data_IF_196417203141
#
_entry.id   IF_196417203141
#
_cell.length_a   1.000
_cell.length_b   1.000
_cell.length_c   1.000
_cell.angle_alpha   90.00
_cell.angle_beta   90.00
_cell.angle_gamma   90.00
#
_symmetry.space_group_name_H-M   'P 1'
#
loop_
_entity.id
_entity.type
_entity.pdbx_description
1 polymer ?
#
# COMPACT_ATOMS: atom_id res chain seq x y z
N UNK A 1 -6.71 -51.18 36.93
CA UNK A 1 -5.27 -50.99 36.74
C UNK A 1 -4.81 -50.63 38.19
N UNK A 2 -3.90 -51.11 38.54
CA UNK A 2 -3.54 -50.60 39.96
C UNK A 2 -2.81 -48.95 40.13
N UNK A 3 -2.78 -48.84 41.19
CA UNK A 3 -2.09 -47.00 41.19
C UNK A 3 -0.85 -46.55 40.70
N UNK A 4 0.28 -47.79 40.38
CA UNK A 4 1.36 -47.63 40.01
C UNK A 4 1.15 -47.44 38.60
N UNK A 5 0.32 -48.48 37.99
CA UNK A 5 -0.06 -48.45 36.61
C UNK A 5 -0.85 -46.83 35.73
N UNK A 6 -1.26 -46.40 37.04
CA UNK A 6 -1.93 -45.26 36.57
C UNK A 6 -0.87 -44.06 36.46
N UNK A 7 0.24 -44.31 37.51
CA UNK A 7 1.33 -43.28 38.10
C UNK A 7 1.91 -43.04 36.28
N UNK A 8 2.52 -44.59 35.98
CA UNK A 8 3.41 -44.45 34.78
C UNK A 8 2.54 -44.39 33.45
N UNK A 9 1.27 -44.36 33.38
CA UNK A 9 0.20 -43.84 32.15
C UNK A 9 -0.24 -42.77 32.70
N UNK A 10 -0.30 -41.84 33.31
CA UNK A 10 -0.42 -40.48 33.26
C UNK A 10 0.88 -39.26 33.69
N UNK A 11 1.96 -40.07 34.21
CA UNK A 11 3.00 -39.60 34.57
C UNK A 11 2.42 -38.56 35.88
N UNK A 12 1.66 -38.93 36.83
CA UNK A 12 1.23 -37.83 37.45
C UNK A 12 1.84 -38.93 39.04
N UNK A 13 1.81 -38.40 40.12
CA UNK A 13 2.61 -39.16 41.48
C UNK A 13 1.22 -39.79 42.22
N UNK A 14 1.30 -40.91 42.92
CA UNK A 14 0.14 -41.44 43.93
C UNK A 14 -0.56 -40.54 44.36
N UNK A 15 0.33 -39.68 45.18
CA UNK A 15 -0.34 -38.36 45.97
C UNK A 15 -1.28 -37.36 44.97
N UNK A 16 -0.68 -37.06 43.73
CA UNK A 16 -1.36 -36.04 42.91
C UNK A 16 -3.17 -37.02 42.61
N UNK A 17 -2.81 -37.99 42.34
CA UNK A 17 -3.90 -39.28 41.73
C UNK A 17 -4.73 -39.24 42.94
N UNK A 18 -4.26 -39.26 44.04
CA UNK A 18 -5.20 -39.45 45.37
C UNK A 18 -5.84 -38.47 45.69
N UNK A 19 -5.25 -36.89 45.50
CA UNK A 19 -5.88 -35.62 45.87
C UNK A 19 -6.88 -35.37 44.90
N UNK A 20 -6.80 -35.99 43.48
CA UNK A 20 -7.94 -35.47 42.61
C UNK A 20 -9.32 -36.67 42.85
N UNK A 21 -8.48 -37.74 43.08
CA UNK A 21 -9.93 -38.64 43.67
C UNK A 21 -10.51 -38.28 44.79
N UNK A 22 -9.84 -37.51 45.92
CA UNK A 22 -10.46 -36.82 47.22
C UNK A 22 -11.19 -35.73 46.66
N UNK A 23 -11.13 -34.73 45.68
CA UNK A 23 -11.64 -33.61 45.19
C UNK A 23 -12.90 -34.29 44.58
N UNK A 24 -13.14 -35.81 44.10
CA UNK A 24 -13.84 -35.79 43.60
C UNK A 24 -13.87 -35.55 41.78
N UNK A 25 -12.81 -35.76 40.93
CA UNK A 25 -12.26 -35.10 40.11
C UNK A 25 -12.67 -36.88 38.99
N UNK A 26 -12.45 -37.78 39.53
CA UNK A 26 -12.32 -39.39 39.44
C UNK A 26 -13.16 -40.09 40.24
N UNK A 27 -13.55 -40.77 39.50
CA UNK A 27 -14.33 -42.12 40.49
C UNK A 27 -13.87 -43.43 40.45
N UNK A 28 -13.61 -44.17 41.72
CA UNK A 28 -12.50 -45.03 41.03
C UNK A 28 -13.22 -45.95 42.03
N UNK A 29 -13.41 -47.58 41.55
CA UNK A 29 -14.27 -48.83 41.95
C UNK A 29 -13.34 -49.08 43.04
N UNK A 30 -13.70 -49.14 44.23
CA UNK A 30 -13.15 -49.44 45.44
C UNK A 30 -13.90 -51.18 46.15
N UNK A 31 -13.05 -51.80 45.54
CA UNK A 31 -13.24 -53.49 46.13
C UNK A 31 -11.94 -53.87 47.39
N UNK A 32 -11.26 -54.85 47.22
CA UNK A 32 -10.27 -55.42 48.21
C UNK A 32 -8.98 -54.24 47.53
N UNK A 33 -8.93 -52.80 46.64
CA UNK A 33 -8.23 -52.36 46.25
C UNK A 33 -9.25 -51.50 45.49
N UNK A 34 -8.31 -50.57 45.21
CA UNK A 34 -8.43 -49.28 44.31
C UNK A 34 -8.43 -49.86 42.48
N UNK A 35 -9.20 -49.79 42.02
CA UNK A 35 -9.05 -49.89 40.44
C UNK A 35 -9.18 -49.24 39.79
N UNK A 36 -8.23 -48.44 38.36
CA UNK A 36 -8.28 -47.19 37.96
C UNK A 36 -8.60 -48.02 36.40
N UNK A 37 -9.92 -47.85 35.68
CA UNK A 37 -10.08 -47.97 34.38
C UNK A 37 -9.32 -47.12 33.06
N UNK A 38 -9.77 -47.02 31.97
CA UNK A 38 -9.07 -47.09 30.94
C UNK A 38 -9.73 -45.15 30.99
N UNK A 39 -11.24 -44.93 31.19
CA UNK A 39 -11.96 -43.64 31.56
C UNK A 39 -11.03 -43.04 32.65
N UNK A 40 -10.90 -43.30 33.71
CA UNK A 40 -9.87 -43.02 34.94
C UNK A 40 -8.65 -42.57 34.08
N UNK A 41 -7.90 -42.88 33.77
CA UNK A 41 -6.31 -42.80 33.07
C UNK A 41 -6.50 -41.55 32.21
N UNK A 42 -7.77 -41.54 31.34
CA UNK A 42 -8.37 -40.70 29.79
C UNK A 42 -8.38 -39.23 31.01
N UNK A 43 -9.65 -38.90 31.90
CA UNK A 43 -9.78 -38.15 32.81
C UNK A 43 -8.62 -37.54 33.67
N UNK A 44 -7.67 -38.38 34.23
CA UNK A 44 -6.34 -37.48 34.40
C UNK A 44 -5.60 -37.27 33.45
N UNK A 45 -5.23 -37.71 32.23
CA UNK A 45 -4.55 -37.07 31.62
C UNK A 45 -5.01 -35.83 31.11
N UNK A 46 -6.56 -35.42 31.06
CA UNK A 46 -7.05 -34.07 30.93
C UNK A 46 -7.00 -33.38 32.16
N UNK A 47 -7.52 -33.51 32.70
CA UNK A 47 -7.06 -32.60 34.38
C UNK A 47 -5.17 -32.13 34.17
N UNK A 48 -4.57 -32.89 34.00
CA UNK A 48 -2.86 -33.03 34.17
C UNK A 48 -3.13 -31.58 32.68
N UNK A 49 -3.57 -32.01 31.86
CA UNK A 49 -3.29 -30.38 30.48
C UNK A 49 -3.76 -29.59 31.28
N UNK A 50 -4.92 -29.68 32.16
CA UNK A 50 -5.45 -28.10 32.39
C UNK A 50 -4.74 -27.74 33.64
N UNK A 51 -4.34 -28.23 34.32
CA UNK A 51 -3.90 -27.91 35.56
C UNK A 51 -2.19 -27.59 35.32
N UNK A 52 -1.60 -27.75 33.90
CA UNK A 52 -0.30 -27.22 33.10
C UNK A 52 -0.67 -25.89 32.74
N UNK A 53 -2.01 -25.40 32.90
CA UNK A 53 -2.82 -24.55 32.19
C UNK A 53 -3.26 -23.38 33.03
N UNK A 54 -2.62 -23.63 34.39
CA UNK A 54 -3.28 -23.12 35.60
C UNK A 54 -4.34 -23.35 35.99
N UNK A 55 -5.19 -23.94 35.40
CA UNK A 55 -6.92 -23.86 35.39
C UNK A 55 -6.68 -24.49 37.11
N UNK A 56 -8.04 -23.95 37.74
CA UNK A 56 -7.96 -24.52 39.15
C UNK A 56 -8.80 -25.29 39.03
N UNK A 57 -8.46 -26.19 40.32
CA UNK A 57 -9.41 -27.57 40.62
C UNK A 57 -10.92 -27.47 40.53
N UNK A 58 -11.51 -26.10 41.10
CA UNK A 58 -12.82 -25.58 40.96
C UNK A 58 -13.44 -25.65 39.82
N UNK A 59 -12.21 -24.83 38.69
CA UNK A 59 -13.08 -25.07 37.72
C UNK A 59 -13.01 -25.99 36.66
N UNK A 60 -12.01 -27.32 37.08
CA UNK A 60 -11.98 -28.19 35.88
C UNK A 60 -13.32 -29.32 36.78
N UNK A 61 -13.78 -29.06 38.19
CA UNK A 61 -14.90 -29.47 38.63
C UNK A 61 -16.52 -28.83 37.84
N UNK A 62 -16.38 -27.94 37.83
CA UNK A 62 -17.57 -27.11 36.84
C UNK A 62 -17.42 -27.55 35.54
N UNK A 63 -16.37 -27.38 34.88
CA UNK A 63 -16.43 -28.81 33.47
C UNK A 63 -16.85 -29.56 33.41
N UNK A 64 -16.48 -30.80 34.20
CA UNK A 64 -17.09 -32.31 34.54
C UNK A 64 -18.84 -31.72 34.96
N UNK A 65 -19.01 -31.05 35.55
CA UNK A 65 -20.54 -30.87 35.43
C UNK A 65 -21.07 -30.79 34.44
N UNK A 66 -20.37 -29.76 33.47
CA UNK A 66 -21.44 -29.08 31.89
C UNK A 66 -21.54 -27.40 32.34
N UNK A 67 -21.22 -26.78 33.20
CA UNK A 67 -21.04 -25.57 33.62
C UNK A 67 -20.26 -24.77 32.83
N UNK A 68 -18.77 -24.75 32.75
CA UNK A 68 -18.38 -24.41 31.59
C UNK A 68 -17.90 -24.91 30.38
N UNK A 69 -17.63 -24.84 29.35
CA UNK A 69 -16.90 -25.55 28.35
C UNK A 69 -15.68 -25.39 27.99
N UNK A 70 -14.89 -26.28 27.17
CA UNK A 70 -13.34 -26.18 27.82
C UNK A 70 -12.95 -25.04 26.80
N UNK A 71 -13.85 -24.67 25.77
CA UNK A 71 -13.71 -23.43 24.97
C UNK A 71 -14.21 -21.91 25.58
N UNK A 72 -14.70 -22.09 26.65
CA UNK A 72 -14.77 -20.86 27.72
C UNK A 72 -13.52 -20.80 28.75
N UNK A 73 -12.56 -22.17 29.13
CA UNK A 73 -11.93 -21.63 30.15
C UNK A 73 -10.54 -21.69 28.96
N UNK A 74 -10.50 -22.18 28.22
CA UNK A 74 -9.30 -21.79 27.36
C UNK A 74 -9.04 -20.69 27.13
N UNK A 75 -10.10 -19.59 26.47
CA UNK A 75 -10.40 -18.45 26.11
C UNK A 75 -10.30 -17.17 27.79
N UNK A 76 -10.79 -17.83 27.98
CA UNK A 76 -10.16 -17.25 29.98
C UNK A 76 -8.87 -16.91 30.24
N UNK A 77 -8.74 -18.03 30.13
CA UNK A 77 -7.02 -18.39 30.71
C UNK A 77 -6.14 -17.73 29.39
N UNK A 78 -6.17 -17.74 28.31
CA UNK A 78 -5.66 -17.30 27.92
C UNK A 78 -5.52 -15.56 27.60
N UNK A 79 -6.95 -15.00 28.20
CA UNK A 79 -6.97 -13.63 28.83
C UNK A 79 -6.12 -13.13 29.67
N UNK A 80 -5.88 -14.12 30.65
CA UNK A 80 -5.36 -14.26 31.68
C UNK A 80 -3.97 -13.93 31.88
N UNK A 81 -3.33 -14.75 30.34
CA UNK A 81 -1.65 -14.82 30.15
C UNK A 81 -1.33 -13.53 29.23
N UNK A 82 -2.80 -13.18 28.88
CA UNK A 82 -2.59 -11.54 27.70
C UNK A 82 -2.38 -10.84 28.67
N UNK A 83 -2.74 -10.44 30.07
CA UNK A 83 -3.06 -9.54 31.05
C UNK A 83 -1.50 -9.39 31.68
N UNK A 84 -1.19 -10.89 32.11
CA UNK A 84 -0.27 -11.38 33.02
C UNK A 84 1.36 -10.81 32.01
N UNK A 85 1.00 -11.01 30.73
CA UNK A 85 2.29 -10.37 29.75
C UNK A 85 2.33 -8.57 29.93
N UNK A 86 1.44 -8.39 29.15
CA UNK A 86 1.46 -6.60 29.67
C UNK A 86 2.38 -6.37 30.76
N UNK A 87 1.48 -6.83 31.94
CA UNK A 87 2.04 -6.40 33.65
C UNK A 87 3.39 -6.93 33.86
N UNK A 88 3.64 -7.79 33.25
CA UNK A 88 5.42 -8.56 33.08
C UNK A 88 6.00 -7.59 32.25
N UNK A 89 5.36 -7.04 30.85
CA UNK A 89 6.35 -6.06 30.27
C UNK A 89 6.42 -4.73 30.78
N UNK A 90 4.96 -4.24 31.69
CA UNK A 90 4.98 -2.78 32.55
C UNK A 90 6.18 -2.80 33.58
N UNK A 91 6.22 -3.92 34.30
CA UNK A 91 7.71 -4.09 35.70
C UNK A 91 8.73 -4.59 34.78
N UNK A 92 9.09 -4.89 33.59
CA UNK A 92 10.19 -5.14 32.61
C UNK A 92 10.74 -3.54 32.26
N UNK A 93 9.95 -2.62 31.85
CA UNK A 93 9.83 -1.22 31.07
C UNK A 93 10.65 -0.54 32.48
N UNK A 94 9.51 -0.39 33.76
CA UNK A 94 10.35 0.19 34.92
C UNK A 94 11.84 -0.29 35.37
N UNK A 95 11.87 -2.03 35.55
CA UNK A 95 13.68 -2.28 35.73
C UNK A 95 14.22 -1.92 34.44
N UNK A 96 14.65 -1.70 33.76
CA UNK A 96 14.79 -0.77 32.25
C UNK A 96 15.19 0.47 32.63
N UNK A 97 14.08 1.23 32.73
CA UNK A 97 14.04 2.73 33.29
C UNK A 97 15.06 3.07 34.29
N UNK A 98 14.85 2.28 36.00
CA UNK A 98 15.89 2.39 36.60
C UNK A 98 17.01 2.09 36.64
N UNK A 99 17.67 0.77 36.03
CA UNK A 99 18.48 0.45 35.53
C UNK A 99 19.69 1.84 34.47
N UNK A 100 19.11 2.28 33.90
CA UNK A 100 19.45 3.54 33.16
C UNK A 100 19.49 4.38 33.71
N UNK A 101 19.10 4.76 34.52
CA UNK A 101 19.33 6.13 35.43
C UNK A 101 20.67 5.69 36.75
N UNK A 102 20.19 4.13 37.39
CA UNK A 102 21.45 3.73 38.29
C UNK A 102 23.24 4.00 36.88
N UNK A 103 22.99 3.55 36.04
CA UNK A 103 24.03 3.59 35.31
C UNK A 103 24.88 5.17 34.52
N UNK A 104 23.80 6.15 34.97
CA UNK A 104 24.74 7.56 35.14
C UNK A 104 24.61 7.92 36.23
N UNK A 105 24.03 7.78 37.37
CA UNK A 105 23.86 8.05 38.74
C UNK A 105 24.19 6.72 39.87
N UNK A 106 24.84 6.25 40.42
CA UNK A 106 24.82 5.05 41.08
C UNK A 106 24.09 5.67 42.48
N UNK A 107 23.95 6.69 43.25
CA UNK A 107 22.78 7.12 44.03
C UNK A 107 21.64 7.52 43.64
N UNK A 108 21.08 6.89 42.70
CA UNK A 108 19.82 6.97 42.60
C UNK A 108 18.65 7.19 43.57
N UNK A 109 17.80 8.29 44.15
CA UNK A 109 16.76 8.08 44.90
C UNK A 109 15.40 7.48 43.99
N UNK A 110 15.17 6.58 44.59
CA UNK A 110 13.81 5.92 44.13
C UNK A 110 12.66 6.35 44.06
N UNK A 111 12.52 7.45 45.08
CA UNK A 111 11.02 8.07 45.32
C UNK A 111 10.94 9.25 43.80
N UNK A 112 12.08 9.85 43.35
CA UNK A 112 12.08 10.68 42.07
C UNK A 112 11.42 10.67 41.34
N UNK A 113 11.25 8.89 41.04
CA UNK A 113 10.59 8.25 40.11
C UNK A 113 9.09 7.80 39.85
N UNK A 114 8.76 7.91 41.39
CA UNK A 114 7.30 7.42 41.89
C UNK A 114 6.38 8.08 40.79
N UNK A 115 6.85 9.28 40.27
CA UNK A 115 5.90 9.73 39.12
C UNK A 115 5.73 9.13 37.52
N UNK A 116 6.86 8.50 37.42
CA UNK A 116 7.22 8.14 35.90
C UNK A 116 6.78 5.82 36.38
N UNK A 117 6.64 6.21 37.46
CA UNK A 117 5.99 4.64 37.77
C UNK A 117 4.41 4.84 37.60
N UNK A 118 3.57 6.00 38.39
CA UNK A 118 2.33 6.10 38.31
C UNK A 118 1.98 6.71 36.74
N UNK A 119 3.18 6.69 36.19
CA UNK A 119 2.56 6.57 34.14
C UNK A 119 2.72 5.33 33.79
N UNK A 120 3.52 4.60 33.70
CA UNK A 120 4.37 3.09 33.92
C UNK A 120 2.64 2.39 34.21
N UNK A 121 2.26 2.79 35.21
CA UNK A 121 1.13 2.10 35.83
C UNK A 121 -0.48 2.49 35.05
N UNK A 122 -0.46 3.25 34.91
CA UNK A 122 -1.60 4.37 34.07
C UNK A 122 -1.84 3.42 32.77
N UNK A 123 -3.43 3.41 32.54
CA UNK A 123 -4.26 3.06 31.44
C UNK A 123 -3.66 3.53 30.16
N UNK A 124 -3.24 4.79 30.03
CA UNK A 124 -2.42 5.55 28.78
C UNK A 124 -1.29 4.45 28.55
N UNK A 125 -0.62 4.21 29.51
CA UNK A 125 0.75 3.51 28.72
C UNK A 125 0.44 2.20 28.72
N UNK A 126 -0.65 1.86 29.16
CA UNK A 126 -1.10 0.19 28.40
C UNK A 126 -1.64 0.47 27.67
N UNK A 127 -2.45 0.77 27.07
CA UNK A 127 -3.03 1.57 25.66
C UNK A 127 -2.13 1.76 24.94
N UNK A 128 -0.62 2.30 24.98
CA UNK A 128 0.24 3.02 24.64
C UNK A 128 0.98 1.25 23.97
N UNK A 129 1.42 0.48 25.06
CA UNK A 129 2.13 -0.39 24.71
C UNK A 129 1.22 -1.63 23.75
N UNK A 130 0.04 -1.66 23.85
CA UNK A 130 -1.49 -2.62 22.76
C UNK A 130 -1.04 -2.03 21.66
N UNK A 131 -1.15 -0.59 21.43
CA UNK A 131 -0.92 -0.33 20.44
C UNK A 131 0.49 -0.35 19.55
N UNK A 132 1.54 0.07 20.45
CA UNK A 132 2.66 -1.03 19.93
C UNK A 132 2.90 -2.39 19.64
N UNK A 133 2.34 -3.40 20.25
CA UNK A 133 2.69 -4.55 20.24
C UNK A 133 1.44 -4.50 18.66
N UNK A 134 0.65 -3.83 18.79
CA UNK A 134 -0.34 -4.42 17.98
C UNK A 134 0.21 -3.48 16.32
N UNK A 135 1.07 -2.59 16.36
CA UNK A 135 2.04 -1.64 15.50
C UNK A 135 2.57 -2.84 15.10
N UNK A 136 3.18 -3.77 15.93
CA UNK A 136 4.48 -4.59 15.41
C UNK A 136 4.18 -5.93 14.90
N UNK A 137 2.60 -6.62 15.21
CA UNK A 137 2.05 -7.40 14.54
C UNK A 137 1.88 -7.22 12.61
N UNK A 138 2.30 -6.61 12.17
CA UNK A 138 2.41 -7.38 10.70
C UNK A 138 1.72 -8.00 10.13
N UNK A 139 0.53 -7.72 9.05
CA UNK A 139 -0.02 -9.26 7.95
C UNK A 139 0.58 -9.25 7.00
N UNK A 140 0.48 -10.51 6.76
CA UNK A 140 1.30 -10.80 5.68
C UNK A 140 1.13 -10.30 4.46
N UNK A 141 -0.48 -9.99 4.03
CA UNK A 141 -0.29 -9.38 2.89
C UNK A 141 0.03 -8.20 3.06
N UNK A 142 0.55 -7.24 4.38
CA UNK A 142 1.34 -5.69 4.46
C UNK A 142 2.45 -6.50 3.66
N UNK A 143 3.17 -7.64 4.27
CA UNK A 143 4.13 -7.85 4.35
C UNK A 143 4.77 -8.26 2.63
N UNK A 144 3.70 -8.96 1.80
CA UNK A 144 3.68 -8.78 0.38
C UNK A 144 3.72 -7.65 -0.10
N UNK A 145 2.88 -6.77 0.02
CA UNK A 145 2.49 -5.09 -0.37
C UNK A 145 3.95 -4.90 -0.25
N UNK A 146 4.45 -4.53 0.82
CA UNK A 146 5.97 -3.75 1.18
C UNK A 146 7.32 -4.55 0.07
N UNK A 147 6.99 -5.86 0.04
CA UNK A 147 7.90 -6.77 -0.52
C UNK A 147 8.16 -6.29 -2.28
N UNK A 148 6.83 -6.12 -3.08
CA UNK A 148 6.38 -5.60 -4.33
C UNK A 148 7.10 -4.30 -4.12
N UNK A 149 6.36 -3.51 -3.39
CA UNK A 149 6.91 -1.78 -3.59
C UNK A 149 8.93 -1.51 -3.80
N UNK A 150 9.29 -2.34 -2.36
CA UNK A 150 10.25 -2.20 -2.28
C UNK A 150 11.38 -3.36 -3.33
N UNK A 151 10.84 -3.84 -4.24
CA UNK A 151 11.66 -4.91 -5.04
C UNK A 151 11.53 -4.17 -6.62
N UNK A 152 11.01 -2.83 -6.35
CA UNK A 152 11.60 -1.31 -7.43
C UNK A 152 12.65 -1.76 -8.15
N UNK A 153 13.64 -1.24 -7.47
CA UNK A 153 15.30 -1.25 -7.33
C UNK A 153 15.89 -2.50 -8.11
N UNK A 154 15.36 -3.31 -7.48
CA UNK A 154 15.87 -4.72 -8.01
C UNK A 154 15.63 -4.83 -9.49
N UNK A 155 13.88 -4.58 -10.03
CA UNK A 155 13.51 -4.68 -11.40
C UNK A 155 14.30 -3.63 -11.86
N UNK A 156 14.55 -2.70 -11.73
CA UNK A 156 15.33 -1.44 -12.68
C UNK A 156 16.65 -1.48 -13.25
N UNK A 157 17.15 -2.23 -12.13
CA UNK A 157 18.58 -2.78 -12.39
C UNK A 157 18.81 -4.06 -13.01
N UNK A 158 17.74 -4.86 -13.02
CA UNK A 158 18.03 -5.94 -14.07
C UNK A 158 17.60 -5.24 -15.57
N UNK A 159 16.53 -4.37 -15.73
CA UNK A 159 16.01 -3.99 -16.59
C UNK A 159 16.89 -3.42 -17.32
N UNK A 160 17.57 -2.16 -16.32
CA UNK A 160 19.02 -1.81 -16.94
C UNK A 160 20.54 -2.27 -17.88
N UNK A 161 20.30 -3.72 -17.07
CA UNK A 161 21.47 -4.86 -17.55
C UNK A 161 21.49 -5.23 -18.82
N UNK A 162 19.81 -5.33 -19.12
CA UNK A 162 19.02 -6.31 -19.75
C UNK A 162 19.30 -5.33 -21.34
N UNK A 163 18.71 -4.07 -21.05
CA UNK A 163 19.06 -3.00 -22.18
C UNK A 163 19.87 -2.49 -22.65
N UNK A 164 21.06 -2.97 -21.94
CA UNK A 164 22.47 -2.62 -21.82
C UNK A 164 22.61 -1.05 -21.73
N UNK A 165 22.00 -0.85 -20.90
CA UNK A 165 22.06 0.95 -20.75
C UNK A 165 22.75 1.31 -19.14
N UNK A 166 23.56 1.78 -18.97
CA UNK A 166 24.37 1.83 -17.91
C UNK A 166 25.00 3.39 -17.42
N UNK A 167 23.81 4.27 -17.46
CA UNK A 167 24.21 5.75 -17.35
C UNK A 167 24.39 5.55 -15.78
N UNK A 168 23.15 5.36 -14.99
CA UNK A 168 22.66 4.93 -13.85
C UNK A 168 23.36 4.04 -12.90
N UNK A 169 23.83 3.28 -13.60
CA UNK A 169 24.03 1.36 -13.03
C UNK A 169 24.68 1.65 -11.57
N UNK A 170 25.30 2.81 -11.30
CA UNK A 170 26.13 2.47 -9.84
C UNK A 170 25.23 2.76 -8.58
N UNK A 171 23.94 4.08 -9.35
CA UNK A 171 22.97 4.50 -7.97
C UNK A 171 22.14 3.38 -8.68
N UNK A 172 21.82 2.82 -9.37
CA UNK A 172 20.48 1.55 -9.42
C UNK A 172 21.50 0.04 -8.33
N UNK A 173 22.61 0.07 -8.71
CA UNK A 173 23.62 -1.06 -7.78
C UNK A 173 23.55 -0.63 -6.39
N UNK A 174 23.44 0.49 -6.03
CA UNK A 174 23.36 0.85 -5.02
C UNK A 174 22.08 0.45 -3.41
N UNK A 175 21.25 1.06 -5.18
CA UNK A 175 19.58 1.26 -4.25
C UNK A 175 18.89 0.01 -4.37
N UNK A 176 19.34 -0.73 -5.04
CA UNK A 176 18.60 -2.73 -5.07
C UNK A 176 19.71 -3.44 -3.71
N UNK A 177 20.73 -2.59 -3.35
CA UNK A 177 21.31 -3.44 -2.47
C UNK A 177 20.83 -3.14 -0.91
N UNK A 178 20.43 -1.54 -0.74
CA UNK A 178 19.67 -1.50 0.42
C UNK A 178 18.47 -1.77 0.25
N UNK A 179 17.90 -1.87 -0.75
CA UNK A 179 16.27 -2.53 -0.57
C UNK A 179 16.43 -3.85 -0.45
N UNK A 180 17.14 -4.79 -0.51
CA UNK A 180 17.53 -6.24 -0.65
C UNK A 180 17.78 -6.47 1.48
N UNK A 181 18.74 -5.55 1.83
CA UNK A 181 18.95 -5.45 2.94
C UNK A 181 17.44 -4.94 4.01
N UNK A 182 17.07 -3.80 3.44
CA UNK A 182 15.86 -3.43 4.08
C UNK A 182 14.25 -4.52 4.00
N UNK A 183 14.65 -5.43 3.10
CA UNK A 183 13.43 -6.60 2.49
C UNK A 183 13.97 -7.93 3.86
N UNK A 184 15.10 -7.75 3.78
CA UNK A 184 15.85 -9.09 4.57
C UNK A 184 15.52 -8.53 5.96
N UNK A 185 15.49 -7.78 6.99
CA UNK A 185 15.62 -6.68 7.82
C UNK A 185 13.72 -7.33 8.00
N UNK A 186 13.03 -6.79 7.15
CA UNK A 186 11.38 -6.61 7.55
C UNK A 186 10.59 -8.29 7.63
N UNK A 187 11.53 -9.22 6.75
CA UNK A 187 11.23 -10.11 6.54
C UNK A 187 11.50 -10.91 7.80
N UNK A 188 12.74 -10.97 8.23
CA UNK A 188 13.30 -11.46 9.75
C UNK A 188 12.38 -10.62 10.48
N UNK A 189 11.89 -9.95 10.75
CA UNK A 189 10.76 -9.36 11.93
C UNK A 189 9.68 -9.76 11.49
N UNK A 190 9.06 -9.97 10.08
CA UNK A 190 7.52 -10.87 10.17
C UNK A 190 7.82 -12.17 10.69
N UNK A 191 8.98 -13.14 10.15
CA UNK A 191 9.22 -14.46 10.66
C UNK A 191 9.18 -14.62 11.49
N UNK A 192 9.78 -13.86 12.88
CA UNK A 192 9.90 -13.86 14.27
C UNK A 192 8.25 -13.98 14.83
N UNK A 193 7.69 -13.05 14.18
CA UNK A 193 6.51 -13.06 15.50
C UNK A 193 5.54 -14.35 15.36
N UNK A 194 5.10 -14.80 17.02
CA UNK A 194 4.54 -15.84 17.50
C UNK A 194 3.18 -15.66 16.64
N UNK A 195 2.20 -14.47 16.60
CA UNK A 195 0.81 -14.46 15.96
C UNK A 195 0.86 -14.00 14.49
N UNK A 196 1.12 -14.88 13.57
CA UNK A 196 1.01 -14.33 12.21
C UNK A 196 -0.10 -14.25 11.90
N UNK A 197 -0.86 -13.14 11.33
CA UNK A 197 -1.92 -12.25 10.89
C UNK A 197 -1.74 -12.88 9.09
N UNK A 198 -1.86 -14.31 8.65
CA UNK A 198 -2.19 -14.81 7.15
C UNK A 198 -3.38 -14.55 6.88
N UNK A 199 -4.74 -15.08 7.79
CA UNK A 199 -5.84 -15.13 6.69
C UNK A 199 -6.12 -14.20 6.71
N UNK A 200 -6.76 -14.12 5.66
CA UNK A 200 -7.71 -12.78 4.70
C UNK A 200 -6.50 -12.41 3.94
N UNK A 201 -5.64 -12.41 3.56
CA UNK A 201 -4.35 -12.20 2.45
C UNK A 201 -4.63 -12.41 1.40
N UNK A 202 -5.17 -13.75 0.74
CA UNK A 202 -5.37 -13.85 -0.46
C UNK A 202 -6.35 -13.12 -1.01
N UNK A 203 -7.65 -12.41 -0.09
CA UNK A 203 -8.63 -11.26 -0.35
C UNK A 203 -8.05 -10.04 -1.03
N UNK A 204 -6.97 -9.83 0.16
CA UNK A 204 -6.79 -8.41 0.16
C UNK A 204 -5.96 -8.16 -1.14
N UNK A 205 -4.89 -9.21 -1.30
CA UNK A 205 -4.51 -8.91 -2.74
C UNK A 205 -5.21 -9.43 -3.87
N UNK A 206 -6.15 -9.76 -3.83
CA UNK A 206 -7.48 -9.61 -5.10
C UNK A 206 -8.07 -8.49 -5.10
N UNK A 207 -7.69 -7.91 -4.18
CA UNK A 207 -8.54 -6.53 -3.75
C UNK A 207 -8.03 -5.48 -4.69
N UNK A 208 -6.19 -5.57 -4.49
CA UNK A 208 -5.58 -4.76 -4.47
C UNK A 208 -5.00 -4.79 -6.26
N UNK A 209 -5.59 -6.25 -6.75
CA UNK A 209 -5.61 -6.21 -8.29
C UNK A 209 -6.69 -5.36 -9.21
N UNK A 210 -7.65 -6.11 -8.55
CA UNK A 210 -9.22 -5.25 -8.67
C UNK A 210 -9.10 -4.24 -8.64
N UNK A 211 -8.44 -2.84 -8.11
CA UNK A 211 -8.48 -1.80 -7.69
C UNK A 211 -7.49 -1.38 -8.58
N UNK A 212 -6.56 -1.51 -9.26
CA UNK A 212 -5.74 -1.77 -9.81
C UNK A 212 -6.33 -1.74 -11.64
N UNK A 213 -7.37 -3.20 -11.77
CA UNK A 213 -7.68 -3.13 -12.75
C UNK A 213 -9.19 -1.88 -12.88
N UNK A 214 -9.48 -1.74 -11.80
CA UNK A 214 -11.17 -1.24 -12.10
C UNK A 214 -9.92 0.43 -12.66
N UNK A 215 -8.85 1.20 -12.17
CA UNK A 215 -8.71 2.24 -12.10
C UNK A 215 -7.79 2.15 -13.49
N UNK A 216 -7.56 1.18 -13.95
CA UNK A 216 -7.33 0.98 -15.32
C UNK A 216 -8.30 1.67 -16.62
N UNK A 217 -9.53 0.66 -15.75
CA UNK A 217 -10.90 1.04 -17.06
C UNK A 217 -11.22 1.93 -16.46
N UNK A 218 -11.13 3.35 -15.66
CA UNK A 218 -11.85 4.45 -15.31
C UNK A 218 -10.85 5.20 -16.29
N UNK A 219 -9.84 4.91 -16.12
CA UNK A 219 -8.52 5.54 -17.63
C UNK A 219 -9.06 5.65 -18.63
N UNK A 220 -9.36 4.27 -18.95
CA UNK A 220 -9.29 3.95 -20.69
C UNK A 220 -11.16 4.62 -20.92
N UNK A 221 -11.94 4.01 -19.58
CA UNK A 221 -13.50 5.13 -19.90
C UNK A 221 -13.49 6.75 -20.28
N UNK A 222 -12.35 7.34 -19.10
CA UNK A 222 -12.97 8.68 -19.25
C UNK A 222 -11.98 9.36 -20.67
N UNK A 223 -10.71 8.39 -20.77
CA UNK A 223 -10.37 8.51 -21.83
C UNK A 223 -11.50 8.88 -23.62
N UNK A 224 -12.42 7.54 -23.99
CA UNK A 224 -13.21 7.18 -24.05
C UNK A 224 -14.44 8.29 -24.61
N UNK A 225 -14.50 8.88 -23.15
CA UNK A 225 -15.44 9.62 -23.40
C UNK A 225 -15.07 11.19 -23.70
N UNK A 226 -14.51 11.30 -23.13
CA UNK A 226 -13.67 12.66 -23.82
C UNK A 226 -13.34 12.81 -25.24
N UNK A 227 -13.05 11.49 -25.84
CA UNK A 227 -12.61 11.35 -27.41
C UNK A 227 -14.44 11.38 -28.09
N UNK A 228 -15.36 11.22 -27.47
CA UNK A 228 -16.90 11.26 -27.47
C UNK A 228 -17.80 12.59 -27.88
N UNK A 229 -17.27 13.00 -27.16
CA UNK A 229 -17.31 14.18 -26.45
C UNK A 229 -17.00 15.37 -27.31
N UNK A 230 -15.91 15.68 -27.36
CA UNK A 230 -15.04 16.54 -28.01
C UNK A 230 -14.23 16.44 -29.21
N UNK A 231 -14.31 14.91 -29.91
CA UNK A 231 -13.12 14.54 -30.86
C UNK A 231 -14.07 14.96 -32.28
N UNK A 232 -14.28 15.78 -33.11
CA UNK A 232 -14.96 15.22 -34.38
C UNK A 232 -14.40 14.46 -35.49
N UNK A 233 -14.92 13.55 -36.19
CA UNK A 233 -15.00 12.79 -37.04
C UNK A 233 -13.59 12.72 -37.88
N UNK A 234 -13.41 14.25 -38.16
CA UNK A 234 -12.74 14.65 -39.59
C UNK A 234 -11.42 15.49 -38.44
N UNK A 235 -11.26 14.81 -37.19
CA UNK A 235 -9.70 15.10 -36.49
C UNK A 235 -8.20 14.95 -37.26
N UNK A 236 -7.44 15.37 -36.91
CA UNK A 236 -5.89 14.88 -37.66
C UNK A 236 -5.38 14.53 -35.96
N UNK A 237 -5.67 15.07 -34.93
CA UNK A 237 -4.83 14.74 -33.70
C UNK A 237 -5.46 15.17 -32.70
N UNK A 238 -5.67 14.76 -31.38
CA UNK A 238 -5.72 15.05 -30.14
C UNK A 238 -4.96 14.64 -28.60
N UNK A 239 -4.91 15.62 -27.58
CA UNK A 239 -3.94 15.52 -26.67
C UNK A 239 -4.70 15.90 -25.37
N UNK A 240 -4.73 14.94 -24.54
CA UNK A 240 -5.36 15.25 -22.99
C UNK A 240 -4.48 15.99 -22.38
N UNK A 241 -4.75 17.28 -21.66
CA UNK A 241 -3.57 17.92 -21.03
C UNK A 241 -3.46 17.66 -20.01
N UNK A 242 -1.99 17.52 -19.38
CA UNK A 242 -1.54 17.98 -17.89
C UNK A 242 -1.40 19.19 -17.45
N UNK A 243 -1.45 19.08 -16.06
CA UNK A 243 -1.84 18.16 -15.33
C UNK A 243 -3.36 18.28 -15.20
N UNK A 244 -3.90 18.32 -16.10
CA UNK A 244 -5.97 17.59 -15.68
C UNK A 244 -5.83 16.66 -15.58
N UNK A 245 -5.27 15.78 -16.92
CA UNK A 245 -5.11 14.52 -17.19
C UNK A 245 -4.99 13.22 -15.90
N UNK A 246 -3.69 14.15 -15.13
CA UNK A 246 -3.31 13.12 -13.91
C UNK A 246 -4.56 13.50 -12.99
N UNK A 247 -5.50 13.99 -13.28
CA UNK A 247 -6.25 14.33 -11.64
C UNK A 247 -7.05 12.76 -11.75
N UNK A 248 -6.90 11.84 -12.62
CA UNK A 248 -7.56 10.44 -12.54
C UNK A 248 -7.32 10.04 -11.32
N UNK A 249 -5.83 10.05 -11.15
CA UNK A 249 -5.19 9.09 -10.00
C UNK A 249 -6.00 9.57 -8.88
N UNK A 250 -6.46 10.89 -8.58
CA UNK A 250 -7.44 10.47 -7.10
C UNK A 250 -8.81 9.67 -6.98
N UNK A 251 -8.87 9.72 -8.27
CA UNK A 251 -10.43 8.72 -8.14
C UNK A 251 -9.71 7.11 -7.55
N UNK A 252 -8.87 6.71 -8.46
CA UNK A 252 -7.98 5.82 -8.01
C UNK A 252 -7.50 5.69 -6.15
N UNK A 253 -7.23 6.79 -5.97
CA UNK A 253 -7.00 6.99 -4.85
C UNK A 253 -7.91 6.63 -3.59
N UNK A 254 -9.19 7.11 -4.14
CA UNK A 254 -10.48 6.73 -3.68
C UNK A 254 -10.60 5.43 -3.16
N UNK A 255 -10.86 4.92 -4.41
CA UNK A 255 -11.04 3.36 -4.53
C UNK A 255 -10.32 2.32 -3.97
N UNK A 256 -9.12 2.58 -3.63
CA UNK A 256 -7.94 2.19 -3.18
C UNK A 256 -8.15 1.93 -1.55
N UNK A 257 -9.04 3.28 -1.00
CA UNK A 257 -9.20 3.90 0.40
C UNK A 257 -10.63 3.03 1.07
N UNK A 258 -11.18 2.82 -0.22
CA UNK A 258 -12.78 2.14 -0.13
C UNK A 258 -12.69 0.96 0.10
N UNK A 259 -11.77 0.37 -0.79
CA UNK A 259 -11.26 -0.91 -0.75
C UNK A 259 -10.77 -1.44 0.91
N UNK A 260 -9.62 -0.72 0.89
CA UNK A 260 -8.88 -1.27 2.16
C UNK A 260 -9.80 -0.76 3.44
N UNK A 261 -10.39 -0.11 3.27
CA UNK A 261 -11.32 -0.14 4.23
C UNK A 261 -12.72 -0.99 4.66
N UNK A 262 -13.19 -1.85 3.28
CA UNK A 262 -14.20 -2.70 3.53
C UNK A 262 -13.21 -3.74 4.01
N UNK A 263 -12.13 -4.00 3.76
CA UNK A 263 -11.26 -4.93 4.29
C UNK A 263 -10.70 -4.83 5.75
N UNK A 264 -10.75 -4.00 6.13
CA UNK A 264 -11.06 -3.61 7.87
C UNK A 264 -11.46 -4.03 8.20
N UNK A 265 -13.16 -3.96 8.20
CA UNK A 265 -14.13 -4.63 8.65
C UNK A 265 -13.91 -5.64 8.79
N UNK A 266 -13.44 -6.64 7.81
CA UNK A 266 -13.25 -8.07 7.27
C UNK A 266 -12.27 -8.89 8.43
N UNK A 267 -11.27 -8.19 8.00
CA UNK A 267 -10.07 -8.75 8.79
C UNK A 267 -9.43 -8.34 10.51
N UNK A 268 -10.30 -7.63 10.91
CA UNK A 268 -10.24 -6.71 12.02
C UNK A 268 -8.74 -6.56 12.82
N UNK A 269 -8.09 -5.93 11.64
CA UNK A 269 -6.19 -5.32 11.93
C UNK A 269 -6.49 -3.93 12.09
N UNK A 270 -5.16 -3.86 12.81
CA UNK A 270 -5.46 -2.30 13.67
C UNK A 270 -4.32 -1.57 12.49
N UNK A 271 -3.63 -2.30 12.32
CA UNK A 271 -2.80 -1.47 10.86
C UNK A 271 -3.46 0.09 9.59
N UNK A 272 -4.84 -0.41 9.90
CA UNK A 272 -5.61 0.14 8.75
C UNK A 272 -6.73 0.73 9.60
N UNK A 273 -7.07 1.34 10.83
CA UNK A 273 -7.64 1.71 11.63
C UNK A 273 -7.96 3.67 11.15
N UNK A 274 -6.85 4.04 10.29
CA UNK A 274 -6.64 5.40 9.46
C UNK A 274 -7.62 5.62 8.31
N UNK A 275 -6.94 4.06 7.74
CA UNK A 275 -8.26 4.51 6.20
C UNK A 275 -9.96 4.09 6.79
N UNK A 276 -10.28 3.15 7.47
CA UNK A 276 -11.78 3.44 8.23
C UNK A 276 -11.80 4.61 9.06
N UNK A 277 -10.70 5.84 9.23
CA UNK A 277 -11.37 6.65 9.98
C UNK A 277 -11.31 7.49 8.86
N UNK A 278 -10.92 7.48 8.09
CA UNK A 278 -10.45 8.38 6.95
C UNK A 278 -12.25 8.14 5.39
N UNK A 279 -12.18 6.88 5.57
CA UNK A 279 -13.72 6.58 4.86
C UNK A 279 -14.74 6.97 5.92
N UNK A 280 -14.88 6.84 7.27
CA UNK A 280 -16.05 7.35 7.81
C UNK A 280 -16.02 8.78 8.20
N UNK A 281 -15.10 9.74 7.60
CA UNK A 281 -14.55 10.95 7.64
C UNK A 281 -15.89 11.35 5.99
N UNK A 282 -15.00 10.47 4.87
CA UNK A 282 -15.65 10.52 3.60
C UNK A 282 -16.94 10.40 3.43
N UNK A 283 -17.67 9.78 4.31
CA UNK A 283 -19.28 9.21 4.70
C UNK A 283 -19.97 10.15 5.20
N UNK A 284 -18.75 10.56 6.53
CA UNK A 284 -20.17 11.86 6.79
C UNK A 284 -20.18 13.38 5.91
N UNK A 285 -18.98 13.19 5.20
CA UNK A 285 -19.10 14.79 4.27
C UNK A 285 -19.73 14.25 3.00
N UNK A 286 -20.14 13.35 2.74
CA UNK A 286 -20.31 12.68 1.15
C UNK A 286 -21.09 13.71 0.59
N UNK A 287 -21.78 14.50 0.82
CA UNK A 287 -22.08 15.52 -0.60
C UNK A 287 -21.26 16.32 -0.90
N UNK A 288 -19.88 17.17 -0.15
CA UNK A 288 -19.03 17.27 -0.25
C UNK A 288 -18.28 16.58 -1.27
N UNK A 289 -17.89 15.29 -0.92
CA UNK A 289 -17.29 14.18 -1.34
C UNK A 289 -17.66 13.94 -3.02
N UNK A 290 -18.96 13.91 -3.38
CA UNK A 290 -19.83 13.85 -4.42
C UNK A 290 -19.35 15.16 -5.38
N UNK A 291 -19.56 16.07 -4.70
CA UNK A 291 -19.13 17.33 -5.29
C UNK A 291 -17.81 17.39 -5.86
N UNK A 292 -16.97 17.38 -5.00
CA UNK A 292 -15.27 17.56 -5.20
C UNK A 292 -15.68 16.87 -6.43
N UNK A 293 -15.66 14.98 -6.42
CA UNK A 293 -15.66 14.32 -7.73
C UNK A 293 -16.09 14.83 -8.68
N UNK A 294 -17.14 14.86 -8.91
CA UNK A 294 -17.99 15.62 -10.21
C UNK A 294 -16.98 16.34 -10.63
N UNK A 295 -16.86 18.21 -9.69
CA UNK A 295 -15.69 18.80 -10.58
C UNK A 295 -14.33 18.34 -10.94
N UNK A 296 -13.66 17.44 -10.32
CA UNK A 296 -12.44 16.71 -10.91
C UNK A 296 -12.86 15.86 -12.17
N UNK A 297 -14.11 15.19 -12.34
CA UNK A 297 -14.45 14.71 -13.13
C UNK A 297 -14.82 15.79 -14.46
N UNK A 298 -15.47 16.90 -14.13
CA UNK A 298 -15.36 17.66 -14.86
C UNK A 298 -14.04 18.57 -15.48
N UNK A 299 -12.95 18.79 -14.75
CA UNK A 299 -11.80 19.12 -15.11
C UNK A 299 -11.04 18.24 -16.18
N UNK A 300 -10.77 16.92 -15.56
CA UNK A 300 -10.43 15.58 -16.61
C UNK A 300 -11.12 15.99 -17.89
N UNK A 301 -12.56 15.72 -18.04
CA UNK A 301 -13.33 15.56 -18.98
C UNK A 301 -13.10 16.84 -19.94
N UNK A 302 -13.12 18.52 -19.72
CA UNK A 302 -12.69 19.33 -20.53
C UNK A 302 -11.20 19.55 -20.86
N UNK A 303 -10.13 19.04 -20.33
CA UNK A 303 -8.56 19.17 -20.59
C UNK A 303 -8.30 18.26 -21.86
N UNK A 304 -8.78 19.26 -22.91
CA UNK A 304 -8.18 18.29 -23.90
C UNK A 304 -8.12 19.55 -25.15
N UNK A 305 -7.24 19.33 -26.16
CA UNK A 305 -6.90 19.60 -27.48
C UNK A 305 -7.20 19.19 -28.32
N UNK A 306 -7.95 19.41 -29.31
CA UNK A 306 -8.91 19.22 -30.58
C UNK A 306 -7.43 19.41 -31.69
N UNK A 307 -7.14 18.84 -32.87
CA UNK A 307 -6.74 19.44 -33.99
C UNK A 307 -7.41 19.19 -35.07
N UNK A 308 -7.94 19.80 -36.13
CA UNK A 308 -8.61 19.75 -37.19
C UNK A 308 -7.81 20.32 -38.57
N UNK A 309 -7.90 19.82 -39.46
CA UNK A 309 -7.18 20.36 -40.82
C UNK A 309 -7.04 22.05 -40.83
N UNK A 310 -7.76 22.56 -40.19
CA UNK A 310 -7.96 24.54 -40.70
C UNK A 310 -7.80 25.30 -39.44
N UNK A 311 -8.06 24.35 -38.14
CA UNK A 311 -7.82 24.62 -36.80
C UNK A 311 -7.98 24.19 -35.90
N UNK A 312 -7.55 24.48 -34.42
CA UNK A 312 -6.82 23.79 -33.20
C UNK A 312 -8.24 24.33 -32.22
N UNK A 313 -8.84 23.69 -31.65
CA UNK A 313 -9.95 23.85 -30.69
C UNK A 313 -9.69 23.26 -29.20
N UNK A 314 -9.22 24.34 -28.23
CA UNK A 314 -8.71 24.26 -27.43
C UNK A 314 -9.92 23.99 -25.99
N UNK A 315 -9.96 22.98 -25.22
CA UNK A 315 -11.15 22.69 -24.55
C UNK A 315 -10.12 22.86 -23.04
N UNK A 316 -10.64 23.47 -22.09
CA UNK A 316 -10.36 23.44 -20.30
C UNK A 316 -11.11 24.07 -19.81
N UNK A 317 -11.05 23.87 -17.83
CA UNK A 317 -12.60 23.67 -17.37
C UNK A 317 -13.12 25.12 -17.13
N UNK A 318 -11.97 26.13 -17.35
CA UNK A 318 -12.94 27.66 -17.59
C UNK A 318 -13.33 27.90 -18.87
N UNK A 319 -13.01 27.19 -19.85
CA UNK A 319 -14.13 27.22 -21.64
C UNK A 319 -13.93 26.06 -21.88
N UNK A 320 -15.21 25.66 -21.84
CA UNK A 320 -15.61 23.98 -22.24
C UNK A 320 -16.54 24.22 -23.46
N UNK A 321 -16.64 25.15 -23.79
CA UNK A 321 -16.92 25.51 -24.88
C UNK A 321 -16.10 25.26 -26.11
N UNK A 322 -14.80 25.43 -25.67
CA UNK A 322 -13.42 25.69 -26.33
C UNK A 322 -12.96 27.23 -26.67
N UNK A 323 -11.95 27.53 -26.79
CA UNK A 323 -11.24 28.33 -27.76
C UNK A 323 -10.49 27.88 -28.97
N UNK A 324 -11.43 28.53 -30.00
CA UNK A 324 -10.97 28.16 -31.44
C UNK A 324 -9.99 29.00 -31.87
N UNK A 325 -8.63 28.15 -32.46
CA UNK A 325 -7.60 29.20 -32.90
C UNK A 325 -7.16 28.65 -34.23
N UNK A 326 -7.95 29.77 -35.52
CA UNK A 326 -6.61 29.34 -36.69
C UNK A 326 -5.58 29.57 -36.72
N UNK A 327 -4.97 28.79 -37.90
CA UNK A 327 -3.48 28.78 -38.13
C UNK A 327 -2.80 30.05 -38.25
N UNK A 328 -3.51 31.13 -38.51
CA UNK A 328 -3.17 32.28 -38.87
C UNK A 328 -2.97 33.03 -37.59
N UNK A 329 -3.77 32.43 -36.12
CA UNK A 329 -3.53 33.27 -34.99
C UNK A 329 -1.92 32.62 -33.82
N UNK A 330 -1.26 31.49 -35.07
CA UNK A 330 -0.05 30.64 -34.51
C UNK A 330 0.64 31.98 -34.63
N UNK A 331 1.68 32.49 -33.51
CA UNK A 331 2.98 33.57 -33.66
C UNK A 331 4.07 33.14 -34.12
N UNK A 332 4.52 31.48 -33.26
CA UNK A 332 5.15 31.46 -33.28
C UNK A 332 5.57 29.39 -33.14
N UNK A 333 6.16 28.72 -34.01
CA UNK A 333 6.63 27.45 -33.72
C UNK A 333 8.08 27.14 -33.57
N UNK A 334 8.61 25.87 -32.02
CA UNK A 334 9.18 26.04 -31.90
C UNK A 334 9.28 24.38 -31.37
N UNK A 335 10.23 23.86 -32.74
CA UNK A 335 11.02 22.48 -32.28
C UNK A 335 12.18 22.02 -32.04
N UNK A 336 12.54 20.98 -30.97
CA UNK A 336 13.73 20.05 -30.77
C UNK A 336 13.68 19.30 -30.06
N UNK A 337 15.01 18.90 -29.35
CA UNK A 337 15.24 17.95 -28.29
C UNK A 337 15.29 18.63 -27.16
N UNK A 338 15.15 18.18 -26.04
CA UNK A 338 15.63 18.66 -25.13
C UNK A 338 17.04 18.62 -24.32
N UNK A 339 17.56 19.31 -23.77
CA UNK A 339 19.10 19.06 -23.55
C UNK A 339 18.89 18.40 -21.62
N UNK A 340 20.71 17.45 -21.53
CA UNK A 340 20.68 17.48 -20.33
C UNK A 340 20.40 18.18 -19.22
N UNK A 341 19.69 18.49 -18.22
CA UNK A 341 18.99 19.03 -16.79
C UNK A 341 19.48 18.77 -15.97
N UNK A 342 20.72 18.89 -14.65
CA UNK A 342 20.51 18.61 -13.90
C UNK A 342 19.30 18.54 -12.20
N UNK A 343 18.40 19.44 -12.97
CA UNK A 343 17.46 19.32 -12.15
C UNK A 343 16.22 18.06 -11.92
N UNK A 344 16.10 17.92 -10.40
CA UNK A 344 15.64 16.65 -9.92
C UNK A 344 14.26 16.14 -10.54
N UNK A 345 13.67 17.13 -10.60
CA UNK A 345 12.22 17.23 -11.59
C UNK A 345 11.78 17.86 -12.60
N UNK A 346 12.78 17.85 -14.16
CA UNK A 346 12.27 17.40 -15.36
C UNK A 346 12.54 17.09 -16.47
N UNK A 347 11.79 16.62 -17.40
CA UNK A 347 12.62 16.07 -18.83
C UNK A 347 14.22 15.33 -19.28
N UNK A 348 13.94 14.21 -19.29
CA UNK A 348 14.43 13.42 -20.11
C UNK A 348 15.19 14.08 -21.21
N UNK A 349 16.59 14.04 -21.48
CA UNK A 349 17.43 14.41 -22.20
C UNK A 349 16.86 13.50 -23.62
N UNK A 350 16.92 14.27 -25.05
CA UNK A 350 16.52 13.76 -25.81
C UNK A 350 14.84 13.84 -26.03
N UNK A 351 14.24 14.14 -25.17
CA UNK A 351 12.20 14.52 -25.53
C UNK A 351 12.10 15.34 -25.68
N UNK A 352 11.85 15.26 -27.41
CA UNK A 352 11.04 15.53 -28.46
C UNK A 352 10.35 17.08 -27.66
N UNK A 353 10.06 18.11 -28.78
CA UNK A 353 9.18 18.91 -28.26
C UNK A 353 8.19 19.72 -29.42
N UNK A 354 7.77 20.15 -29.69
CA UNK A 354 6.66 20.97 -29.99
C UNK A 354 6.00 21.77 -29.83
N UNK A 355 6.16 22.90 -29.53
CA UNK A 355 5.47 24.05 -28.57
C UNK A 355 5.15 25.05 -30.00
N UNK A 356 3.50 25.08 -29.82
CA UNK A 356 2.87 26.45 -30.89
C UNK A 356 2.47 27.38 -29.79
N UNK A 357 3.01 28.57 -29.98
CA UNK A 357 2.50 29.84 -29.31
C UNK A 357 1.69 30.82 -30.39
N UNK A 358 0.77 31.14 -29.82
CA UNK A 358 -0.12 31.86 -30.27
C UNK A 358 -0.19 33.37 -30.07
N UNK A 359 -1.08 34.23 -30.73
CA UNK A 359 -1.06 35.62 -30.76
C UNK A 359 -1.72 36.00 -28.58
N UNK A 360 -2.26 35.30 -28.09
CA UNK A 360 -2.83 35.42 -26.70
C UNK A 360 -1.92 34.96 -26.08
N UNK A 361 -0.73 34.60 -26.51
CA UNK A 361 0.51 34.34 -25.23
C UNK A 361 0.94 32.72 -25.13
N UNK A 362 -0.44 32.36 -25.15
CA UNK A 362 -0.77 30.66 -24.95
C UNK A 362 0.43 29.47 -25.79
N UNK A 363 0.59 28.82 -25.03
CA UNK A 363 1.55 27.60 -25.68
C UNK A 363 1.44 26.35 -25.39
N UNK A 364 0.84 25.48 -26.67
CA UNK A 364 0.31 24.41 -26.28
C UNK A 364 1.54 23.26 -26.54
N UNK A 365 1.78 22.23 -26.39
CA UNK A 365 2.77 21.08 -26.44
C UNK A 365 1.93 20.13 -27.36
N UNK A 366 2.29 20.08 -28.92
CA UNK A 366 1.41 18.61 -29.30
C UNK A 366 2.04 17.33 -29.48
N UNK A 367 3.60 17.92 -28.28
CA UNK A 367 4.26 16.16 -28.28
C UNK A 367 2.92 14.96 -27.65
N UNK A 368 3.35 14.38 -28.13
CA UNK A 368 2.60 12.44 -27.39
C UNK A 368 0.91 13.01 -27.79
N UNK A 369 0.43 13.61 -29.00
CA UNK A 369 -0.51 13.69 -29.58
C UNK A 369 -1.37 11.92 -29.57
N UNK A 370 -2.81 12.20 -29.52
CA UNK A 370 -3.02 10.72 -30.39
C UNK A 370 -3.79 10.92 -31.78
N UNK A 371 -3.72 10.17 -32.48
CA UNK A 371 -4.13 10.20 -34.03
C UNK A 371 -5.39 8.92 -33.94
N UNK A 372 -5.58 8.53 -35.66
CA UNK A 372 -5.71 7.87 -35.71
C UNK A 372 -4.76 6.60 -37.07
N UNK A 373 -3.80 7.57 -37.12
CA UNK A 373 -2.48 6.79 -37.63
C UNK A 373 -1.94 6.11 -37.29
N UNK A 374 -1.67 4.64 -38.10
CA UNK A 374 -1.04 3.53 -37.93
C UNK A 374 0.35 4.10 -37.49
N UNK A 375 1.23 5.24 -37.84
CA UNK A 375 2.41 5.80 -37.76
C UNK A 375 2.65 6.48 -36.97
N UNK A 376 2.96 6.29 -35.71
CA UNK A 376 3.56 7.10 -34.19
C UNK A 376 3.92 8.47 -34.79
N UNK A 377 3.41 9.71 -34.46
CA UNK A 377 4.27 11.16 -34.87
C UNK A 377 3.79 11.43 -36.36
N UNK A 378 3.20 10.51 -37.13
CA UNK A 378 2.76 10.84 -38.70
C UNK A 378 1.69 12.31 -38.39
N UNK A 379 0.68 12.30 -37.84
CA UNK A 379 -0.23 13.52 -36.99
C UNK A 379 0.46 14.49 -37.18
N UNK A 380 1.73 14.10 -36.77
CA UNK A 380 2.57 15.69 -36.05
C UNK A 380 3.79 16.45 -37.29
N UNK A 381 3.95 15.45 -38.44
CA UNK A 381 4.63 15.81 -39.00
C UNK A 381 3.44 16.71 -40.53
N UNK A 382 2.31 15.93 -40.42
CA UNK A 382 1.11 16.42 -41.18
C UNK A 382 0.96 17.99 -40.81
N UNK A 383 1.11 17.84 -39.43
CA UNK A 383 0.53 19.34 -38.75
C UNK A 383 1.53 20.36 -39.03
N UNK A 384 2.87 20.07 -38.85
CA UNK A 384 3.65 20.87 -39.12
C UNK A 384 3.80 21.40 -40.49
N UNK A 385 3.79 20.73 -41.56
CA UNK A 385 3.27 20.76 -43.25
C UNK A 385 2.30 21.66 -43.06
N UNK A 386 1.46 21.73 -42.39
CA UNK A 386 -0.13 22.33 -43.00
C UNK A 386 0.32 23.95 -42.20
N UNK A 387 0.50 23.94 -41.01
CA UNK A 387 1.07 24.89 -40.08
C UNK A 387 2.28 25.64 -40.93
N UNK A 388 2.93 25.33 -41.78
CA UNK A 388 4.07 26.28 -42.79
C UNK A 388 3.52 26.82 -43.83
N UNK A 389 2.94 25.72 -44.44
CA UNK A 389 2.09 26.12 -45.90
C UNK A 389 0.92 27.24 -45.83
N UNK A 390 0.00 27.31 -44.92
CA UNK A 390 -0.85 28.11 -44.54
C UNK A 390 -0.19 29.12 -43.78
N UNK A 391 0.10 29.50 -42.83
CA UNK A 391 0.17 30.36 -42.23
C UNK A 391 1.92 30.82 -42.24
N UNK A 392 2.77 31.68 -42.57
CA UNK A 392 4.06 32.68 -42.62
C UNK A 392 4.19 33.16 -40.97
N UNK A 393 4.29 31.78 -40.49
CA UNK A 393 4.68 31.61 -38.85
C UNK A 393 6.40 31.72 -39.13
N UNK A 394 7.09 31.97 -37.85
CA UNK A 394 8.10 32.07 -37.81
C UNK A 394 8.84 30.37 -37.18
N UNK A 395 9.09 29.95 -37.49
CA UNK A 395 9.64 28.34 -36.84
C UNK A 395 11.26 28.83 -36.34
N UNK A 396 11.16 28.30 -35.17
CA UNK A 396 12.86 28.59 -34.23
C UNK A 396 12.25 26.51 -34.14
N UNK A 397 13.79 26.70 -34.82
CA UNK A 397 14.43 25.06 -34.56
C UNK A 397 15.20 24.52 -34.27
N UNK A 398 15.73 23.40 -33.76
CA UNK A 398 17.15 22.97 -32.86
C UNK A 398 17.05 21.51 -33.26
N UNK A 399 18.32 21.43 -33.65
CA UNK A 399 18.77 19.93 -33.66
C UNK A 399 19.91 19.15 -32.44
N UNK A 400 20.29 20.38 -31.55
CA UNK A 400 21.07 19.79 -30.67
C UNK A 400 20.43 19.32 -29.62
N UNK A 401 21.04 18.19 -28.98
CA UNK A 401 20.55 16.93 -28.15
C UNK A 401 19.68 15.90 -28.40
N UNK A 402 19.36 16.06 -29.68
CA UNK A 402 18.97 14.71 -31.07
C UNK A 402 19.77 13.43 -30.85
N UNK A 403 20.50 13.29 -30.38
CA UNK A 403 21.43 12.14 -30.11
C UNK A 403 21.14 11.45 -28.80
N UNK A 404 20.66 12.18 -27.80
CA UNK A 404 20.11 12.01 -26.42
C UNK A 404 18.67 11.08 -26.56
N UNK A 405 17.92 10.95 -27.76
CA UNK A 405 16.84 10.69 -28.48
C UNK A 405 16.58 9.09 -28.10
N UNK A 406 16.21 8.32 -27.39
CA UNK A 406 15.87 7.17 -26.86
C UNK A 406 14.99 6.09 -27.98
N UNK A 407 14.30 7.29 -29.40
CA UNK A 407 13.62 6.36 -30.23
C UNK A 407 14.56 5.88 -31.12
N UNK A 408 13.66 4.87 -32.11
CA UNK A 408 14.41 4.21 -32.70
C UNK A 408 14.39 5.58 -34.25
N UNK A 409 15.28 5.08 -34.93
CA UNK A 409 15.76 5.94 -36.04
C UNK A 409 14.95 6.31 -36.91
N UNK A 410 13.79 5.42 -37.05
CA UNK A 410 12.49 5.52 -37.86
C UNK A 410 11.72 6.90 -37.48
N UNK A 411 11.85 7.24 -35.81
CA UNK A 411 10.87 8.33 -35.62
C UNK A 411 12.00 9.85 -35.18
N UNK A 412 13.26 9.38 -35.07
CA UNK A 412 13.92 10.20 -34.89
C UNK A 412 14.46 11.15 -36.22
N UNK A 413 14.27 10.60 -37.38
CA UNK A 413 14.65 11.12 -38.54
C UNK A 413 13.10 11.91 -39.06
N UNK A 414 12.40 11.55 -38.30
CA UNK A 414 10.58 11.92 -38.37
C UNK A 414 10.88 13.34 -37.65
N UNK A 415 11.22 13.24 -36.31
CA UNK A 415 11.30 14.65 -36.11
C UNK A 415 12.23 15.91 -36.59
N UNK A 416 13.65 15.32 -36.91
CA UNK A 416 14.28 15.68 -37.79
C UNK A 416 13.55 16.46 -39.34
N UNK A 417 13.08 15.56 -39.90
CA UNK A 417 12.10 16.26 -41.25
C UNK A 417 11.25 17.22 -40.46
N UNK A 418 10.57 17.37 -39.10
CA UNK A 418 9.91 18.16 -38.74
C UNK A 418 11.02 19.61 -38.47
N UNK A 419 11.73 19.21 -37.29
CA UNK A 419 12.83 20.40 -37.59
C UNK A 419 13.28 20.97 -38.53
N UNK A 420 13.62 20.58 -39.99
CA UNK A 420 14.22 21.24 -41.08
C UNK A 420 12.95 21.66 -41.92
N UNK A 421 11.93 21.11 -41.59
CA UNK A 421 10.67 21.71 -43.04
C UNK A 421 10.39 23.28 -42.12
N UNK A 422 10.65 24.77 -42.40
CA UNK A 422 10.86 25.87 -42.56
C UNK A 422 9.64 26.65 -43.20
#
# INVERSE_FOLDING_TARGET
>A
MKIKDAELLTGLSAKTIRYYESEGLISVKINSYREYDEDNINKLQKIKILRKLDVSISTIKKRNLGEASLLEISKGKFREFDENELNLERKKSIIEAILKEINKNPNVDLVEYCKDFEYIESDEFTELLVEMKELGEVSLAHQILITLMLSGPLLWLFINIKNSNYEFIGINSIASIISTVILTLIWRGFLRQKNKKIKGTGLVLLSVIFAIVLSMGIFVGISKLQQAIFVPIDYLMFAFKPPYSYLIFFFELEIIIVFVSILYKRIKNAERKWAANLFQFSKKNIVATIGLNIFLLYVCLTGITVVVKNKIKDYNFYSPIGTTYSYNDISKVQAGFKGKSFKIFKSHAGDFYYIVNFKDDKKINFYQANSTFEDTYLELQIFDKLIMNTSKVQKESSKENYQFCDFDKRYVDRFLRIIENR
#
